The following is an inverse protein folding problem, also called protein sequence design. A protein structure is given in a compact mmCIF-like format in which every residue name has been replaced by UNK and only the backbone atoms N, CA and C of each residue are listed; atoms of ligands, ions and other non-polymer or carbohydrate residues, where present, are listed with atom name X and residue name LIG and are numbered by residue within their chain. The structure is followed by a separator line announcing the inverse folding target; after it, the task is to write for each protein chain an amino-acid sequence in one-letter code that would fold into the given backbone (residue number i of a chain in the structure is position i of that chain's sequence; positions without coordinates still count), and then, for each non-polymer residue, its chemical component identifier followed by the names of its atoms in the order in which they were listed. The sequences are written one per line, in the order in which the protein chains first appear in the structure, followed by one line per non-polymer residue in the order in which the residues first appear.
data_IF_247196559991
#
_entry.id   IF_247196559991
#
_cell.length_a   1.000
_cell.length_b   1.000
_cell.length_c   1.000
_cell.angle_alpha   90.00
_cell.angle_beta   90.00
_cell.angle_gamma   90.00
#
_symmetry.space_group_name_H-M   'P 1'
#
loop_
_entity.id
_entity.type
_entity.pdbx_description
1 polymer ?
#
# COMPACT_ATOMS: atom_id res chain seq x y z
N UNK A 1 1.61 -8.25 16.73
CA UNK A 1 3.15 -7.97 16.55
C UNK A 1 3.46 -9.45 15.88
N UNK A 2 4.37 -9.51 14.71
CA UNK A 2 4.57 -10.52 13.97
C UNK A 2 6.44 -10.99 14.14
N UNK A 3 6.75 -12.03 14.25
CA UNK A 3 8.06 -11.98 14.66
C UNK A 3 8.58 -13.20 13.47
N UNK A 4 9.61 -13.21 12.78
CA UNK A 4 9.91 -13.91 11.72
C UNK A 4 11.50 -14.67 12.50
N UNK A 5 11.80 -15.46 11.58
CA UNK A 5 12.85 -15.96 12.27
C UNK A 5 13.53 -16.69 13.52
N UNK A 6 14.78 -16.87 14.28
CA UNK A 6 14.69 -17.13 15.63
C UNK A 6 14.35 -16.07 16.12
N UNK A 7 13.59 -16.73 17.59
CA UNK A 7 13.55 -15.53 18.46
C UNK A 7 13.95 -15.06 19.29
N UNK A 8 15.10 -13.71 19.03
CA UNK A 8 15.54 -13.28 20.08
C UNK A 8 14.98 -12.10 20.96
N UNK A 9 14.19 -11.89 20.92
CA UNK A 9 13.38 -10.51 21.44
C UNK A 9 13.20 -10.95 23.10
N UNK A 10 12.94 -12.31 23.15
CA UNK A 10 12.77 -12.39 25.14
C UNK A 10 11.41 -12.46 25.13
N UNK A 11 10.59 -12.22 24.57
CA UNK A 11 9.33 -12.05 24.92
C UNK A 11 8.36 -13.19 25.48
N UNK A 12 7.68 -13.36 26.13
CA UNK A 12 6.70 -14.48 26.08
C UNK A 12 5.45 -14.55 25.43
N UNK A 13 5.11 -16.01 25.25
CA UNK A 13 4.48 -16.01 24.27
C UNK A 13 2.83 -15.74 24.71
N UNK A 14 2.21 -14.69 23.86
CA UNK A 14 0.96 -14.24 23.49
C UNK A 14 0.43 -14.37 22.83
N UNK A 15 -1.27 -14.68 22.59
CA UNK A 15 -2.19 -14.51 21.49
C UNK A 15 -2.06 -13.28 20.94
N UNK A 16 -1.36 -12.37 21.35
CA UNK A 16 -1.06 -11.34 20.50
C UNK A 16 0.73 -11.13 19.63
N UNK A 17 1.37 -12.48 19.91
CA UNK A 17 2.58 -12.67 18.91
C UNK A 17 2.12 -13.59 18.17
N UNK A 18 2.24 -13.94 16.78
CA UNK A 18 2.44 -14.72 16.09
C UNK A 18 4.15 -14.91 15.58
N UNK A 19 4.62 -15.82 15.62
CA UNK A 19 6.18 -16.61 15.46
C UNK A 19 6.17 -17.27 14.21
N UNK A 20 6.69 -16.79 13.00
CA UNK A 20 7.13 -18.09 12.01
C UNK A 20 8.92 -18.51 12.46
N UNK A 21 9.17 -19.57 12.31
CA UNK A 21 10.67 -19.96 12.68
C UNK A 21 11.56 -19.82 11.69
N UNK A 22 11.11 -19.96 10.33
CA UNK A 22 11.10 -19.07 9.16
C UNK A 22 11.24 -17.99 9.01
N UNK A 23 11.82 -17.61 8.11
CA UNK A 23 11.57 -15.73 7.92
C UNK A 23 10.88 -16.27 6.44
N UNK A 24 9.45 -15.87 5.98
CA UNK A 24 8.84 -16.29 4.84
C UNK A 24 9.59 -14.91 3.72
N UNK A 25 10.03 -13.74 4.37
CA UNK A 25 10.71 -12.66 3.35
C UNK A 25 11.91 -13.46 2.63
N UNK A 26 12.44 -14.30 3.20
CA UNK A 26 13.91 -14.72 2.90
C UNK A 26 13.88 -15.81 1.87
N UNK A 27 13.04 -16.98 2.29
CA UNK A 27 12.60 -17.81 1.75
C UNK A 27 11.78 -17.31 -0.04
N UNK A 28 10.74 -16.24 0.02
CA UNK A 28 9.90 -15.29 -1.21
C UNK A 28 11.55 -14.81 -2.15
N UNK A 29 12.57 -14.76 -1.14
CA UNK A 29 13.57 -13.89 -2.39
C UNK A 29 14.39 -14.67 -2.64
N UNK A 30 14.82 -15.92 -2.18
CA UNK A 30 15.38 -17.29 -2.57
C UNK A 30 14.80 -17.50 -3.66
N UNK A 31 13.43 -17.80 -3.51
CA UNK A 31 12.75 -18.21 -4.98
C UNK A 31 12.75 -17.34 -6.01
N UNK A 32 13.06 -16.11 -5.71
CA UNK A 32 12.76 -14.70 -6.84
C UNK A 32 14.26 -15.17 -7.83
N UNK A 33 15.02 -15.07 -6.54
CA UNK A 33 16.60 -15.16 -7.08
C UNK A 33 16.64 -16.36 -8.33
N UNK A 34 15.90 -17.55 -7.93
CA UNK A 34 15.60 -18.99 -8.46
C UNK A 34 15.09 -18.86 -9.94
N UNK A 35 13.87 -18.19 -9.70
CA UNK A 35 13.17 -18.33 -10.65
C UNK A 35 12.12 -17.04 -10.58
N UNK A 36 12.35 -15.94 -11.23
CA UNK A 36 11.94 -14.41 -10.84
C UNK A 36 10.16 -14.41 -11.80
N UNK A 37 10.39 -15.65 -13.01
CA UNK A 37 9.07 -15.93 -13.47
C UNK A 37 8.07 -16.35 -12.77
N UNK A 38 8.15 -17.35 -11.94
CA UNK A 38 7.37 -18.04 -10.96
C UNK A 38 7.17 -17.69 -9.94
N UNK A 39 7.62 -16.69 -9.45
CA UNK A 39 8.17 -16.50 -7.71
C UNK A 39 6.83 -15.90 -7.48
N UNK A 40 5.83 -16.20 -6.96
CA UNK A 40 4.32 -15.14 -6.18
C UNK A 40 4.08 -15.11 -4.77
N UNK A 41 4.12 -13.52 -3.91
CA UNK A 41 3.88 -13.39 -3.27
C UNK A 41 2.78 -14.16 -2.37
N UNK A 42 1.66 -14.84 -2.83
CA UNK A 42 0.92 -15.39 -2.47
C UNK A 42 1.61 -17.03 -1.64
N UNK A 43 2.71 -17.40 -2.15
CA UNK A 43 3.51 -18.33 -1.61
C UNK A 43 3.58 -18.33 -0.43
N UNK A 44 3.75 -17.18 0.06
CA UNK A 44 3.90 -16.82 1.84
C UNK A 44 2.65 -16.04 2.36
N UNK A 45 1.55 -16.66 1.86
CA UNK A 45 -0.05 -15.90 2.00
C UNK A 45 0.15 -15.88 3.65
N UNK A 46 0.04 -17.23 4.81
CA UNK A 46 -0.05 -16.87 5.91
C UNK A 46 0.64 -15.87 6.65
N UNK A 47 1.82 -15.44 6.38
CA UNK A 47 2.38 -14.21 6.55
C UNK A 47 1.89 -13.01 6.44
N UNK A 48 1.17 -13.12 5.04
CA UNK A 48 0.55 -11.80 4.55
C UNK A 48 -0.45 -11.44 5.58
N UNK A 49 -1.52 -12.92 5.66
CA UNK A 49 -1.95 -12.86 6.71
C UNK A 49 -2.47 -12.14 7.80
N UNK A 50 -1.59 -12.59 8.50
CA UNK A 50 -0.80 -11.83 9.83
C UNK A 50 -0.44 -10.09 9.88
N UNK A 51 0.10 -9.49 8.78
CA UNK A 51 0.25 -8.48 8.83
C UNK A 51 -1.08 -7.48 8.63
N UNK A 52 -1.16 -6.70 10.05
CA UNK A 52 -2.43 -5.70 10.40
C UNK A 52 -2.56 -5.05 9.07
N UNK A 53 -4.40 -5.34 8.72
CA UNK A 53 -4.78 -4.76 7.83
C UNK A 53 -5.28 -3.21 8.18
N UNK A 54 -5.28 -2.40 7.45
CA UNK A 54 -5.77 -1.32 7.71
C UNK A 54 -7.25 -1.58 6.92
N UNK A 55 -8.21 -1.18 8.01
CA UNK A 55 -9.59 -2.32 7.81
C UNK A 55 -10.52 -0.90 6.94
N UNK A 56 -9.92 -0.13 6.38
CA UNK A 56 -10.75 1.72 5.99
C UNK A 56 -10.01 1.91 4.88
N UNK A 57 -9.05 1.62 4.67
CA UNK A 57 -8.50 1.97 3.18
C UNK A 57 -7.94 0.72 1.96
N UNK A 58 -8.51 0.72 1.17
CA UNK A 58 -8.11 -0.42 -0.03
C UNK A 58 -7.54 0.27 -1.36
N UNK A 59 -6.46 -0.22 -1.21
CA UNK A 59 -5.56 0.35 -2.65
C UNK A 59 -5.50 -0.45 -3.83
N UNK A 60 -5.81 -0.34 -5.16
CA UNK A 60 -5.83 -1.23 -6.63
C UNK A 60 -4.81 -0.49 -7.38
N UNK A 61 -3.94 -0.88 -7.28
CA UNK A 61 -2.74 -0.84 -8.60
C UNK A 61 -2.06 -1.36 -9.25
N UNK A 62 -1.34 -1.95 -10.37
CA UNK A 62 -0.48 -2.81 -10.61
C UNK A 62 0.31 -3.09 -9.71
N UNK A 63 1.49 -4.21 -10.17
CA UNK A 63 2.18 -4.82 -9.39
C UNK A 63 3.60 -4.09 -8.98
N UNK A 64 3.48 -3.39 -10.07
CA UNK A 64 4.89 -2.36 -10.40
C UNK A 64 5.09 -0.77 -9.39
N UNK A 65 3.82 -1.21 -8.70
CA UNK A 65 3.45 0.15 -7.49
C UNK A 65 4.10 0.14 -6.30
N UNK A 66 4.65 0.39 -5.47
CA UNK A 66 4.97 0.00 -4.04
C UNK A 66 3.96 1.35 -3.56
N UNK A 67 3.19 0.74 -2.44
CA UNK A 67 2.09 0.97 -1.73
C UNK A 67 2.49 1.97 -0.19
N UNK A 68 2.38 2.50 0.74
CA UNK A 68 2.40 2.26 2.00
C UNK A 68 1.15 3.46 2.82
N UNK A 69 0.93 2.46 3.31
CA UNK A 69 -0.60 3.61 3.96
C UNK A 69 0.34 3.67 5.64
N UNK A 70 -0.11 5.31 6.01
CA UNK A 70 0.03 5.98 6.98
C UNK A 70 -0.72 6.51 7.97
N UNK A 71 -0.81 7.24 8.60
CA UNK A 71 -1.58 8.21 9.45
C UNK A 71 -0.75 9.13 9.40
N UNK A 72 -1.08 10.86 8.90
CA UNK A 72 -0.65 11.80 9.18
C UNK A 72 -1.48 12.73 9.75
N UNK A 73 -1.35 13.03 10.96
CA UNK A 73 -2.38 13.79 11.75
C UNK A 73 -3.55 13.46 12.51
N UNK A 74 -3.34 12.07 11.78
CA UNK A 74 -4.65 10.98 12.61
C UNK A 74 -5.13 10.89 11.00
N UNK A 75 -5.15 11.77 10.02
CA UNK A 75 -5.54 11.16 8.48
C UNK A 75 -5.10 10.30 7.92
N UNK A 76 -5.68 9.03 7.43
CA UNK A 76 -4.88 8.11 6.65
C UNK A 76 -4.73 8.82 5.08
N UNK A 77 -3.12 8.34 5.00
CA UNK A 77 -2.19 8.59 3.63
C UNK A 77 -1.62 7.78 3.18
N UNK A 78 -2.02 7.59 1.67
CA UNK A 78 -1.01 6.70 1.21
C UNK A 78 -0.50 7.02 -0.03
N UNK A 79 0.80 6.90 0.36
CA UNK A 79 1.82 7.36 -0.47
C UNK A 79 2.26 5.67 -1.57
N UNK A 80 2.67 6.34 -2.82
CA UNK A 80 2.50 5.76 -3.92
C UNK A 80 4.51 5.78 -4.37
N UNK A 81 5.06 4.87 -5.23
CA UNK A 81 6.01 4.73 -5.45
C UNK A 81 6.13 4.05 -7.28
N UNK A 82 5.91 4.38 -8.44
CA UNK A 82 5.80 3.58 -9.50
C UNK A 82 7.60 3.46 -9.99
N UNK A 83 7.45 1.84 -10.25
CA UNK A 83 8.52 1.04 -10.27
C UNK A 83 8.31 0.81 -11.97
N UNK A 84 7.15 0.88 -12.78
CA UNK A 84 7.20 0.73 -13.94
C UNK A 84 8.21 1.28 -15.42
N UNK A 85 8.59 0.22 -15.92
CA UNK A 85 9.93 0.45 -17.17
C UNK A 85 10.72 0.79 -16.39
N UNK A 86 11.11 1.24 -15.19
CA UNK A 86 12.28 1.28 -14.89
C UNK A 86 12.88 -0.29 -15.13
N UNK A 87 14.56 0.57 -15.81
CA UNK A 87 15.44 -0.67 -15.90
C UNK A 87 17.05 -0.33 -15.36
N UNK A 88 17.04 -1.15 -14.41
CA UNK A 88 18.59 -0.68 -13.79
C UNK A 88 20.07 -0.44 -14.82
N UNK A 89 20.80 0.96 -15.03
CA UNK A 89 21.89 1.11 -15.71
C UNK A 89 21.10 1.10 -17.40
N UNK A 90 20.10 1.06 -17.64
CA UNK A 90 19.63 1.48 -19.16
C UNK A 90 18.02 2.35 -19.22
N UNK A 91 17.06 2.31 -18.45
CA UNK A 91 16.15 3.47 -18.10
C UNK A 91 15.78 3.52 -16.63
N UNK A 92 15.97 5.40 -16.48
CA UNK A 92 15.70 5.96 -15.65
C UNK A 92 13.87 6.04 -15.51
N UNK A 93 13.29 6.30 -16.65
CA UNK A 93 12.28 7.05 -16.96
C UNK A 93 10.77 5.88 -16.83
N UNK A 94 10.03 5.98 -15.86
CA UNK A 94 9.20 5.31 -15.25
C UNK A 94 7.91 5.27 -16.59
N UNK A 95 7.99 4.47 -16.89
CA UNK A 95 6.08 4.39 -17.80
C UNK A 95 5.03 4.78 -16.77
N UNK A 96 3.96 5.52 -16.57
CA UNK A 96 2.71 6.00 -15.97
C UNK A 96 2.18 4.77 -15.55
N UNK A 97 1.76 4.57 -14.15
CA UNK A 97 0.74 3.88 -13.91
C UNK A 97 -0.84 4.54 -14.34
N UNK A 98 -1.68 3.77 -14.68
CA UNK A 98 -2.53 4.43 -15.18
C UNK A 98 -3.95 3.83 -14.58
N UNK A 99 -5.18 3.77 -13.61
CA UNK A 99 -6.45 3.25 -13.43
C UNK A 99 -5.92 3.00 -11.62
N UNK A 100 -5.20 2.95 -11.47
CA UNK A 100 -4.91 3.09 -9.83
C UNK A 100 -6.50 4.09 -9.04
N UNK A 101 -6.90 2.90 -8.02
CA UNK A 101 -7.90 3.72 -7.62
C UNK A 101 -7.38 3.25 -5.93
N UNK A 102 -7.86 4.29 -5.15
CA UNK A 102 -8.34 4.22 -3.37
C UNK A 102 -9.71 4.07 -3.22
N UNK A 103 -10.34 3.61 -2.50
CA UNK A 103 -11.84 2.94 -1.96
C UNK A 103 -11.31 2.77 -0.28
N UNK A 104 -12.57 3.87 0.25
CA UNK A 104 -12.66 3.93 1.67
C UNK A 104 -14.14 3.63 1.85
N UNK A 105 -13.85 3.73 3.42
CA UNK A 105 -15.36 3.59 4.27
C UNK A 105 -16.02 4.92 4.35
N UNK A 106 -17.11 5.18 4.29
CA UNK A 106 -17.45 6.25 4.54
C UNK A 106 -17.32 7.66 3.16
N UNK A 107 -17.35 8.99 3.51
CA UNK A 107 -17.44 9.95 2.38
C UNK A 107 -16.57 11.26 3.12
N UNK A 108 -16.08 11.65 2.20
CA UNK A 108 -15.36 12.39 2.07
C UNK A 108 -14.55 12.96 1.03
N UNK A 109 -13.29 14.37 1.13
CA UNK A 109 -12.54 14.74 0.04
C UNK A 109 -11.60 14.35 -0.04
N UNK A 110 -11.08 13.93 -1.06
CA UNK A 110 -10.07 13.13 -1.53
C UNK A 110 -8.74 14.24 -2.09
N UNK A 111 -7.74 14.49 -2.12
CA UNK A 111 -6.63 14.84 -2.76
C UNK A 111 -5.54 13.95 -3.05
N UNK A 112 -5.03 14.48 -4.25
CA UNK A 112 -3.52 13.77 -4.43
C UNK A 112 -2.67 15.10 -4.89
N UNK A 113 -1.02 14.75 -4.46
CA UNK A 113 -0.05 15.30 -4.32
C UNK A 113 0.97 14.17 -5.41
N UNK A 114 1.40 14.97 -6.54
CA UNK A 114 2.39 14.21 -7.16
C UNK A 114 3.83 14.77 -6.96
N UNK A 115 4.20 13.54 -6.93
CA UNK A 115 5.65 14.08 -6.97
C UNK A 115 6.48 15.58 -7.74
N UNK A 116 6.81 16.48 -6.71
CA UNK A 116 6.87 18.17 -7.65
C UNK A 116 6.05 18.34 -8.00
N UNK A 117 4.54 17.91 -8.06
CA UNK A 117 3.27 18.96 -8.68
C UNK A 117 2.73 19.69 -7.93
N UNK A 118 1.51 19.95 -8.33
CA UNK A 118 0.97 20.57 -7.39
C UNK A 118 -0.81 19.32 -6.60
N UNK A 119 -1.36 19.89 -5.59
CA UNK A 119 -2.36 18.88 -5.25
C UNK A 119 -3.60 19.06 -6.01
N UNK A 120 -3.99 18.04 -6.42
CA UNK A 120 -5.12 17.81 -7.44
C UNK A 120 -6.12 17.20 -6.04
N UNK A 121 -7.64 17.98 -6.18
CA UNK A 121 -8.77 17.23 -5.89
C UNK A 121 -9.29 16.09 -6.32
N UNK A 122 -9.33 15.21 -5.96
CA UNK A 122 -9.88 13.66 -6.22
C UNK A 122 -11.35 13.22 -6.04
N UNK A 123 -11.82 13.19 -7.58
CA UNK A 123 -13.56 12.93 -7.46
C UNK A 123 -13.79 11.61 -6.84
N UNK A 124 -14.73 11.04 -5.89
CA UNK A 124 -15.18 10.15 -5.63
C UNK A 124 -16.70 9.49 -5.79
N UNK A 125 -16.65 8.62 -6.46
CA UNK A 125 -17.61 7.61 -6.54
C UNK A 125 -18.12 7.20 -5.33
N UNK A 126 -19.73 7.39 -5.01
CA UNK A 126 -20.37 6.89 -3.46
C UNK A 126 -21.47 6.13 -3.28
N UNK A 127 -20.92 4.79 -3.39
CA UNK A 127 -22.07 3.66 -3.75
C UNK A 127 -22.91 3.61 -2.23
N UNK A 128 -23.17 4.51 -1.27
CA UNK A 128 -23.79 4.30 -0.22
C UNK A 128 -23.29 3.92 0.77
N UNK A 129 -21.82 3.29 1.01
CA UNK A 129 -21.46 2.60 2.38
C UNK A 129 -19.81 2.89 2.12
N UNK A 130 -19.01 2.93 0.61
CA UNK A 130 -17.83 3.30 0.45
C UNK A 130 -17.48 4.33 -0.92
N UNK A 131 -16.50 5.35 -0.51
CA UNK A 131 -16.14 6.35 -1.89
C UNK A 131 -14.78 5.51 -2.61
N UNK A 132 -15.11 5.41 -3.75
CA UNK A 132 -13.82 5.18 -4.71
C UNK A 132 -13.59 6.27 -5.11
N UNK A 133 -12.04 6.80 -5.20
CA UNK A 133 -11.37 7.54 -5.94
C UNK A 133 -10.63 7.21 -6.87
N UNK A 134 -10.46 7.46 -8.20
CA UNK A 134 -10.01 7.74 -9.12
C UNK A 134 -8.55 8.48 -8.79
N UNK A 135 -7.01 7.91 -9.29
CA UNK A 135 -5.97 8.47 -9.45
C UNK A 135 -5.62 9.34 -10.48
N UNK A 136 -5.50 10.22 -10.73
CA UNK A 136 -4.68 10.36 -12.13
C UNK A 136 -3.20 9.56 -11.69
N UNK A 137 -2.93 9.75 -13.44
CA UNK A 137 -1.43 8.70 -13.70
C UNK A 137 -0.68 9.73 -13.27
N UNK A 138 0.12 8.24 -12.40
CA UNK A 138 1.23 8.37 -11.42
C UNK A 138 1.94 8.41 -11.83
N UNK A 139 3.07 9.27 -12.35
CA UNK A 139 4.31 9.15 -13.11
C UNK A 139 5.44 8.54 -12.48
N UNK A 140 6.13 9.51 -11.21
CA UNK A 140 6.91 9.04 -9.97
C UNK A 140 6.71 7.91 -9.03
N UNK A 141 5.75 9.04 -8.55
CA UNK A 141 4.68 8.58 -7.21
C UNK A 141 3.70 9.65 -6.87
N UNK A 142 3.46 10.24 -5.61
CA UNK A 142 2.73 11.11 -4.86
C UNK A 142 2.18 10.43 -3.32
N UNK A 143 1.91 11.28 -3.17
CA UNK A 143 0.70 10.92 -1.89
C UNK A 143 -1.13 11.26 -2.05
N UNK A 144 -2.04 10.47 -1.78
CA UNK A 144 -3.07 10.81 -1.92
C UNK A 144 -3.63 10.46 0.15
N UNK A 145 -4.85 11.42 0.32
CA UNK A 145 -5.10 10.96 1.79
C UNK A 145 -6.78 11.89 1.17
N UNK A 146 -7.77 11.04 2.38
CA UNK A 146 -8.66 11.18 2.52
C UNK A 146 -9.48 12.34 3.55
N UNK A 147 -9.79 13.74 3.69
CA UNK A 147 -10.30 14.51 4.51
C UNK A 147 -11.62 13.94 4.65
N UNK A 148 -11.88 14.45 6.22
CA UNK A 148 -13.37 14.14 6.74
C UNK A 148 -13.83 15.45 5.96
N UNK A 149 -14.81 15.27 5.41
CA UNK A 149 -15.81 16.08 5.51
C UNK A 149 -15.79 16.97 6.61
N UNK A 150 -16.21 18.15 6.26
CA UNK A 150 -16.34 19.29 7.63
C UNK A 150 -17.60 18.85 8.05
N UNK A 151 -17.96 18.48 9.39
CA UNK A 151 -19.12 18.33 9.60
C UNK A 151 -19.35 19.99 9.88
N UNK A 152 -20.67 20.61 9.59
CA UNK A 152 -21.18 21.88 10.12
C UNK A 152 -20.82 21.52 11.71
N UNK A 153 -20.01 22.49 12.37
CA UNK A 153 -20.40 22.37 14.09
C UNK A 153 -21.89 22.44 13.91
N UNK A 154 -22.15 21.55 14.79
CA UNK A 154 -23.75 21.33 15.44
C UNK A 154 -23.73 22.77 16.50
#
# INVERSE_FOLDING_TARGET
MVITGQDATGLQASANILQFSECPGKKYLANLESNFAAASPNSEREFLQSLGKEENVEVTASSWVATSIARVDGTPHVFFANFRGLQPGLNAVQTPETGATIKVRGRGKGYFLPFLGSMQELIGDWDGTTTTYRLPAIQKGGVAWIAEGSHPKR
#
